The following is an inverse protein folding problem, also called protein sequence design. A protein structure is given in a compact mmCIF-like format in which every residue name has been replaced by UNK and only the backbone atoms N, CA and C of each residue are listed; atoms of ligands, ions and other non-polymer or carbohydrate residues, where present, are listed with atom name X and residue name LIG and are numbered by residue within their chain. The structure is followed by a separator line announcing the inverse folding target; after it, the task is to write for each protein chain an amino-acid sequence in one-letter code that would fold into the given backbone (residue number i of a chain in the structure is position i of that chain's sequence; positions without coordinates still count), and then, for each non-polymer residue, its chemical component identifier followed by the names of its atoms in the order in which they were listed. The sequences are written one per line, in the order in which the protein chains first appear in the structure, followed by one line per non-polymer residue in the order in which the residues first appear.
data_IF_195976862851
#
_entry.id   IF_195976862851
#
_cell.length_a   1.000
_cell.length_b   1.000
_cell.length_c   1.000
_cell.angle_alpha   90.00
_cell.angle_beta   90.00
_cell.angle_gamma   90.00
#
_symmetry.space_group_name_H-M   'P 1'
#
loop_
_entity.id
_entity.type
_entity.pdbx_description
1 polymer ?
#
# COMPACT_ATOMS: atom_id res chain seq x y z
N UNK A 1 -42.51 32.95 -51.97
CA UNK A 1 -42.08 34.51 -51.75
C UNK A 1 -41.80 34.42 -50.46
N UNK A 2 -40.46 35.04 -50.05
CA UNK A 2 -39.53 36.39 -50.41
C UNK A 2 -40.17 37.23 -49.07
N UNK A 3 -39.10 37.67 -48.23
CA UNK A 3 -38.16 38.31 -48.43
C UNK A 3 -37.59 37.87 -46.74
N UNK A 4 -36.28 37.60 -46.71
CA UNK A 4 -35.08 38.36 -46.18
C UNK A 4 -35.08 39.31 -45.35
N UNK A 5 -34.08 39.74 -44.31
CA UNK A 5 -33.38 40.47 -43.69
C UNK A 5 -32.39 40.55 -42.99
N UNK A 6 -31.52 41.28 -43.14
CA UNK A 6 -30.33 40.81 -42.81
C UNK A 6 -29.36 41.72 -41.49
N UNK A 7 -28.61 40.56 -40.61
CA UNK A 7 -26.92 40.73 -40.57
C UNK A 7 -27.02 42.01 -39.03
N UNK A 8 -26.65 41.28 -37.96
CA UNK A 8 -25.87 41.80 -37.66
C UNK A 8 -24.22 41.24 -36.78
N UNK A 9 -23.25 41.09 -37.09
CA UNK A 9 -22.32 39.97 -36.56
C UNK A 9 -21.61 40.94 -35.51
N UNK A 10 -21.01 40.06 -34.44
CA UNK A 10 -20.30 40.13 -33.86
C UNK A 10 -19.00 40.37 -33.60
N UNK A 11 -17.95 41.46 -33.67
CA UNK A 11 -16.42 40.74 -33.70
C UNK A 11 -16.12 40.49 -32.37
N UNK A 12 -15.32 39.67 -31.79
CA UNK A 12 -14.44 38.95 -30.92
C UNK A 12 -13.67 39.22 -31.23
N UNK A 13 -12.73 40.35 -30.37
CA UNK A 13 -11.16 40.36 -31.13
C UNK A 13 -10.08 39.40 -30.00
N UNK A 14 -9.27 39.05 -30.72
CA UNK A 14 -8.37 38.19 -30.06
C UNK A 14 -7.34 38.79 -29.57
N UNK A 15 -7.48 39.31 -28.22
CA UNK A 15 -5.89 40.04 -27.32
C UNK A 15 -4.95 38.56 -27.79
N UNK A 16 -3.79 39.10 -28.15
CA UNK A 16 -2.50 38.32 -28.33
C UNK A 16 -1.56 38.92 -27.11
N UNK A 17 -1.73 38.36 -26.29
CA UNK A 17 -0.51 38.69 -25.14
C UNK A 17 1.05 37.82 -25.47
N UNK A 18 1.78 38.35 -26.27
CA UNK A 18 2.67 37.48 -26.20
C UNK A 18 3.51 37.82 -24.85
N UNK A 19 4.34 36.76 -24.40
CA UNK A 19 5.12 36.43 -23.54
C UNK A 19 6.58 35.37 -23.93
N UNK A 20 7.77 36.41 -23.72
CA UNK A 20 8.51 36.11 -24.13
C UNK A 20 9.05 34.77 -23.58
N UNK A 21 9.87 34.01 -24.64
CA UNK A 21 10.14 32.60 -24.97
C UNK A 21 11.81 32.94 -23.73
N UNK A 22 12.03 32.50 -22.65
CA UNK A 22 12.80 32.05 -21.43
C UNK A 22 13.59 30.94 -22.22
N UNK A 23 14.70 31.29 -22.47
CA UNK A 23 16.04 29.72 -23.06
C UNK A 23 15.54 28.82 -21.61
N UNK A 24 14.91 27.94 -21.45
CA UNK A 24 14.96 26.59 -20.84
C UNK A 24 16.23 25.64 -20.99
N UNK A 25 17.54 26.70 -21.14
CA UNK A 25 18.78 25.88 -21.31
C UNK A 25 18.92 25.11 -20.17
N UNK A 26 18.33 23.81 -19.70
CA UNK A 26 18.20 22.80 -18.56
C UNK A 26 18.02 21.53 -18.96
N UNK A 27 18.35 21.08 -20.28
CA UNK A 27 17.96 19.68 -19.88
C UNK A 27 18.59 18.75 -19.43
N UNK A 28 17.93 18.12 -18.03
CA UNK A 28 18.67 17.00 -17.56
C UNK A 28 19.23 16.34 -18.65
N UNK A 29 20.49 16.07 -18.88
CA UNK A 29 21.30 14.94 -19.16
C UNK A 29 20.65 13.71 -18.90
N UNK A 30 19.81 12.82 -19.42
CA UNK A 30 19.03 11.61 -19.21
C UNK A 30 20.26 10.46 -19.75
N UNK A 31 21.45 10.62 -18.70
CA UNK A 31 22.91 9.49 -18.76
C UNK A 31 21.91 8.21 -18.03
N UNK A 32 21.33 7.44 -19.01
CA UNK A 32 21.32 5.75 -17.82
C UNK A 32 22.17 5.62 -16.83
N UNK A 33 22.22 5.77 -15.86
CA UNK A 33 23.25 5.65 -14.24
C UNK A 33 23.11 4.12 -14.19
N UNK A 34 24.28 3.04 -14.66
CA UNK A 34 24.46 1.87 -13.94
C UNK A 34 24.60 2.06 -12.34
N UNK A 35 24.34 1.06 -11.39
CA UNK A 35 24.30 1.28 -10.41
C UNK A 35 24.09 0.24 -9.18
N UNK A 36 25.04 -0.22 -8.36
CA UNK A 36 24.44 -1.18 -7.30
C UNK A 36 23.62 -1.25 -6.44
N UNK A 37 22.75 -2.52 -5.97
CA UNK A 37 22.12 -2.50 -5.13
C UNK A 37 22.14 -2.49 -3.93
N UNK A 38 23.56 -2.29 -3.48
CA UNK A 38 24.40 -1.92 -2.32
C UNK A 38 24.28 -0.28 -2.41
N UNK A 39 24.26 0.31 -3.59
CA UNK A 39 24.64 1.76 -3.47
C UNK A 39 23.14 2.10 -3.18
N UNK A 40 22.23 1.52 -3.71
CA UNK A 40 20.60 1.99 -3.99
C UNK A 40 20.44 2.19 -1.97
N UNK A 41 20.51 1.19 -1.62
CA UNK A 41 19.93 0.77 0.12
C UNK A 41 21.01 1.14 0.93
N UNK A 42 21.83 1.46 1.07
CA UNK A 42 23.10 1.78 2.02
C UNK A 42 23.69 0.29 2.56
N UNK A 43 23.44 -0.59 1.49
CA UNK A 43 23.63 -2.38 2.06
C UNK A 43 22.43 -2.87 2.50
N UNK A 44 21.55 -2.38 2.82
CA UNK A 44 20.75 -2.57 3.91
C UNK A 44 19.81 -3.90 3.11
N UNK A 45 19.70 -4.89 3.96
CA UNK A 45 19.02 -6.22 3.09
C UNK A 45 17.27 -6.06 2.94
N UNK A 46 16.79 -5.56 4.05
CA UNK A 46 15.19 -4.87 4.24
C UNK A 46 15.09 -4.22 2.73
N UNK A 47 15.70 -3.19 2.80
CA UNK A 47 15.39 -2.67 1.27
C UNK A 47 15.59 -2.89 -0.32
N UNK A 48 16.69 -3.79 -0.22
CA UNK A 48 16.89 -5.04 -1.13
C UNK A 48 15.49 -5.95 -1.41
N UNK A 49 15.04 -6.68 -0.09
CA UNK A 49 13.92 -6.97 -0.21
C UNK A 49 12.72 -6.22 -0.67
N UNK A 50 12.71 -5.20 -0.14
CA UNK A 50 11.33 -4.32 -0.88
C UNK A 50 11.69 -4.02 -2.12
N UNK A 51 12.98 -3.99 -2.81
CA UNK A 51 12.72 -3.96 -4.26
C UNK A 51 12.56 -5.21 -4.98
N UNK A 52 12.19 -6.45 -4.54
CA UNK A 52 12.25 -7.77 -5.41
C UNK A 52 11.02 -7.69 -5.28
N UNK A 53 10.27 -7.11 -4.26
CA UNK A 53 8.19 -6.75 -3.75
C UNK A 53 7.99 -6.09 -4.68
N UNK A 54 8.67 -4.54 -5.45
CA UNK A 54 8.44 -3.55 -5.97
C UNK A 54 7.98 -4.46 -7.99
N UNK A 55 9.79 -5.16 -7.84
CA UNK A 55 9.97 -6.16 -8.77
C UNK A 55 8.65 -7.21 -9.46
N UNK A 56 7.99 -7.79 -8.18
CA UNK A 56 6.71 -8.86 -8.58
C UNK A 56 5.86 -8.02 -8.96
N UNK A 57 5.88 -7.04 -8.13
CA UNK A 57 4.32 -6.17 -9.40
C UNK A 57 4.69 -5.44 -10.57
N UNK A 58 6.10 -5.19 -11.25
CA UNK A 58 5.93 -4.85 -12.42
C UNK A 58 6.28 -5.79 -13.19
N UNK A 59 7.13 -7.25 -12.82
CA UNK A 59 6.49 -8.12 -13.80
C UNK A 59 5.32 -8.58 -13.97
N UNK A 60 4.13 -8.32 -13.19
CA UNK A 60 2.70 -8.57 -13.17
C UNK A 60 2.16 -7.61 -14.66
N UNK A 61 2.46 -6.50 -13.99
CA UNK A 61 2.16 -5.47 -14.77
C UNK A 61 2.89 -5.44 -16.36
N UNK A 62 4.15 -5.61 -16.11
CA UNK A 62 4.59 -5.37 -17.76
C UNK A 62 3.56 -6.49 -18.94
N UNK A 63 3.56 -7.95 -18.02
CA UNK A 63 3.05 -8.92 -18.91
C UNK A 63 1.56 -9.33 -19.05
N UNK A 64 0.54 -7.94 -18.57
CA UNK A 64 -0.61 -8.20 -18.31
C UNK A 64 -1.06 -9.43 -17.42
N UNK A 65 -0.53 -9.90 -17.20
CA UNK A 65 -0.54 -11.47 -16.06
C UNK A 65 -1.73 -11.65 -15.81
N UNK A 66 -2.54 -12.89 -15.77
CA UNK A 66 -3.76 -13.13 -15.23
C UNK A 66 -3.25 -13.35 -13.66
N UNK A 67 -4.50 -13.11 -12.76
CA UNK A 67 -4.37 -13.79 -11.16
C UNK A 67 -3.68 -15.19 -11.44
N UNK A 68 -3.65 -15.99 -11.85
CA UNK A 68 -3.25 -17.57 -12.21
C UNK A 68 -1.56 -17.58 -12.36
N UNK A 69 -1.16 -16.47 -12.48
CA UNK A 69 0.46 -16.41 -12.69
C UNK A 69 1.02 -15.71 -11.35
N UNK A 70 0.09 -15.33 -10.27
CA UNK A 70 0.84 -14.35 -9.18
C UNK A 70 1.66 -15.56 -8.25
N UNK A 71 1.04 -17.04 -8.30
CA UNK A 71 2.45 -17.67 -7.52
C UNK A 71 3.73 -18.10 -8.08
N UNK A 72 3.55 -17.80 -9.58
CA UNK A 72 4.59 -17.72 -10.14
C UNK A 72 5.35 -16.74 -10.67
N UNK A 73 5.08 -15.60 -10.15
CA UNK A 73 5.68 -14.12 -9.64
C UNK A 73 6.81 -14.42 -8.53
N UNK A 74 6.52 -15.01 -7.53
CA UNK A 74 7.06 -15.18 -6.65
C UNK A 74 8.53 -16.52 -6.83
N UNK A 75 8.12 -17.53 -7.51
CA UNK A 75 9.15 -17.74 -8.31
C UNK A 75 10.26 -17.70 -9.54
N UNK A 76 10.14 -15.97 -9.52
CA UNK A 76 11.50 -15.84 -10.35
C UNK A 76 12.55 -15.03 -9.52
N UNK A 77 13.44 -15.54 -9.90
CA UNK A 77 15.26 -15.61 -9.36
C UNK A 77 14.84 -13.65 -9.27
N UNK A 78 15.10 -13.43 -8.09
CA UNK A 78 15.50 -11.82 -8.30
C UNK A 78 16.43 -11.33 -7.42
N UNK A 79 17.61 -10.58 -8.04
CA UNK A 79 18.52 -10.01 -7.16
C UNK A 79 18.43 -10.21 -5.78
N UNK A 80 19.25 -10.78 -4.83
CA UNK A 80 19.80 -10.87 -3.28
C UNK A 80 20.85 -10.39 -3.02
N UNK A 81 21.90 -10.71 -3.70
CA UNK A 81 23.38 -9.97 -3.80
C UNK A 81 23.40 -8.46 -3.75
N UNK A 82 24.02 -7.53 -3.21
CA UNK A 82 23.96 -6.07 -2.98
C UNK A 82 25.14 -5.69 -4.10
N UNK A 83 26.03 -6.70 -4.76
CA UNK A 83 27.20 -6.11 -5.70
C UNK A 83 26.21 -6.54 -7.34
N UNK A 84 25.24 -6.94 -7.25
CA UNK A 84 24.02 -7.09 -8.24
C UNK A 84 23.86 -5.31 -9.00
N UNK A 85 23.68 -5.25 -10.06
CA UNK A 85 23.27 -4.10 -11.21
C UNK A 85 22.02 -3.71 -11.41
N UNK A 86 22.01 -2.65 -11.48
CA UNK A 86 20.65 -2.14 -12.08
C UNK A 86 21.10 -0.71 -12.80
N UNK A 87 19.95 -0.29 -13.62
CA UNK A 87 20.05 0.85 -14.44
C UNK A 87 19.12 1.85 -14.43
N UNK A 88 19.57 3.17 -13.18
CA UNK A 88 18.45 4.06 -13.32
C UNK A 88 18.15 4.90 -14.65
N UNK A 89 16.97 4.90 -14.98
CA UNK A 89 16.52 5.58 -16.14
C UNK A 89 15.63 6.94 -15.88
N UNK A 90 14.72 7.47 -16.97
CA UNK A 90 14.30 8.69 -17.10
C UNK A 90 12.96 8.05 -16.36
N UNK A 91 12.59 6.99 -16.70
CA UNK A 91 11.50 6.11 -15.87
C UNK A 91 11.07 5.88 -14.63
N UNK A 92 12.93 5.11 -14.36
CA UNK A 92 12.76 4.28 -13.27
C UNK A 92 13.98 3.11 -13.45
N UNK A 93 13.80 2.82 -12.48
CA UNK A 93 14.89 1.20 -11.93
C UNK A 93 14.98 0.32 -13.06
N UNK A 94 15.53 -0.04 -13.82
CA UNK A 94 15.82 -1.05 -14.92
C UNK A 94 16.60 -2.17 -14.65
N UNK A 95 15.82 -3.45 -14.47
CA UNK A 95 16.61 -4.39 -14.22
C UNK A 95 16.48 -5.06 -15.10
N UNK A 96 17.53 -6.21 -15.65
CA UNK A 96 17.91 -7.57 -15.81
C UNK A 96 17.33 -8.66 -15.45
N UNK A 97 16.71 -9.62 -16.07
CA UNK A 97 16.17 -10.93 -14.94
C UNK A 97 16.29 -12.14 -16.06
N UNK A 98 16.82 -12.97 -15.28
CA UNK A 98 17.08 -14.30 -16.00
C UNK A 98 15.68 -15.08 -16.27
N UNK A 99 16.41 -15.80 -17.24
CA UNK A 99 15.26 -16.54 -18.55
C UNK A 99 14.03 -16.99 -16.75
N UNK A 100 12.88 -16.89 -16.99
CA UNK A 100 11.42 -17.03 -16.50
C UNK A 100 10.66 -17.54 -17.15
N UNK A 101 9.38 -17.86 -16.29
CA UNK A 101 7.95 -18.40 -16.62
C UNK A 101 7.24 -17.50 -17.49
N UNK A 102 7.62 -16.00 -17.20
CA UNK A 102 7.00 -14.74 -17.66
C UNK A 102 7.66 -14.33 -19.33
N UNK A 103 8.93 -15.11 -19.32
CA UNK A 103 9.45 -14.81 -21.05
C UNK A 103 9.77 -13.18 -20.66
N UNK A 104 10.32 -12.21 -19.60
CA UNK A 104 10.73 -10.81 -19.51
C UNK A 104 11.84 -11.08 -19.49
N UNK A 105 12.76 -10.45 -19.93
CA UNK A 105 14.19 -10.05 -20.12
C UNK A 105 14.56 -9.48 -19.24
N UNK A 106 13.33 -7.59 -19.18
CA UNK A 106 13.87 -7.08 -18.20
C UNK A 106 12.86 -6.10 -17.93
N UNK A 107 12.42 -5.71 -16.86
CA UNK A 107 11.20 -4.85 -15.96
C UNK A 107 12.04 -3.25 -15.62
N UNK A 108 11.10 -2.45 -15.75
CA UNK A 108 11.34 -1.43 -15.46
C UNK A 108 11.25 -0.46 -14.34
N UNK A 109 11.23 -1.02 -13.30
CA UNK A 109 10.08 -0.38 -11.93
C UNK A 109 10.09 1.35 -11.67
N UNK A 110 9.26 1.53 -11.52
CA UNK A 110 8.28 2.71 -11.27
C UNK A 110 9.20 3.34 -10.31
N UNK A 111 9.50 4.87 -10.19
CA UNK A 111 10.13 5.63 -9.16
C UNK A 111 9.07 5.66 -7.67
N UNK A 112 7.70 5.80 -7.96
CA UNK A 112 6.69 5.74 -7.34
C UNK A 112 6.65 4.33 -6.22
N UNK A 113 7.17 3.42 -7.17
CA UNK A 113 7.17 2.08 -6.26
C UNK A 113 8.31 1.95 -5.25
N UNK A 114 9.27 2.68 -5.74
CA UNK A 114 10.39 2.58 -4.91
C UNK A 114 10.65 4.16 -3.62
N UNK A 115 9.81 4.52 -3.60
CA UNK A 115 9.52 5.14 -2.48
C UNK A 115 9.68 4.59 -1.06
N UNK A 116 10.36 5.34 -0.37
CA UNK A 116 10.95 4.74 0.94
C UNK A 116 12.16 3.08 0.77
N UNK A 117 12.02 2.96 -0.25
CA UNK A 117 12.76 1.62 -0.50
C UNK A 117 14.41 1.72 -1.14
N UNK A 118 14.38 2.88 -1.59
CA UNK A 118 15.94 3.33 -2.03
C UNK A 118 16.59 4.85 -1.45
N UNK A 119 17.37 4.95 -1.61
CA UNK A 119 17.79 6.06 -1.04
C UNK A 119 17.60 7.29 -2.05
N UNK A 120 16.54 8.42 -1.07
CA UNK A 120 15.77 9.35 -1.97
C UNK A 120 17.13 10.16 -3.06
N UNK A 121 18.41 10.21 -2.88
CA UNK A 121 19.57 10.59 -3.90
C UNK A 121 19.67 10.19 -5.32
N UNK A 122 18.93 8.85 -5.39
CA UNK A 122 18.37 7.91 -6.62
C UNK A 122 16.81 8.50 -7.17
N UNK A 123 16.18 8.98 -6.00
CA UNK A 123 15.17 9.22 -6.79
C UNK A 123 14.69 10.28 -7.13
N UNK A 124 13.65 10.62 -8.17
CA UNK A 124 13.24 12.65 -8.56
C UNK A 124 12.55 12.60 -6.96
N UNK A 125 12.47 14.05 -7.46
CA UNK A 125 11.53 14.88 -5.99
C UNK A 125 10.09 14.44 -5.61
N UNK A 126 9.48 14.02 -6.58
CA UNK A 126 8.45 14.12 -6.28
C UNK A 126 8.08 12.35 -5.64
N UNK A 127 9.25 11.73 -5.73
CA UNK A 127 9.20 9.92 -5.66
C UNK A 127 10.20 9.96 -4.04
N UNK A 128 10.21 10.95 -3.80
CA UNK A 128 11.31 11.38 -2.37
C UNK A 128 10.30 11.15 -1.13
N UNK A 129 11.24 10.26 0.08
CA UNK A 129 10.53 10.73 1.76
C UNK A 129 10.84 11.65 1.72
N UNK A 130 9.96 12.40 2.50
CA UNK A 130 10.23 13.86 3.55
C UNK A 130 10.02 13.28 5.02
N UNK A 131 10.63 14.13 5.88
CA UNK A 131 10.29 14.06 7.15
C UNK A 131 8.86 14.54 7.38
N UNK A 132 8.02 13.10 7.78
CA UNK A 132 6.99 13.98 8.56
C UNK A 132 6.66 14.25 9.66
N UNK A 133 5.56 14.83 10.54
CA UNK A 133 5.57 14.86 11.76
C UNK A 133 4.28 13.96 12.01
N UNK A 134 4.23 12.91 13.13
CA UNK A 134 3.36 11.97 12.72
C UNK A 134 2.32 11.69 14.28
N UNK A 135 2.80 13.10 14.98
CA UNK A 135 2.27 13.37 16.05
C UNK A 135 0.78 13.53 15.85
N UNK A 136 0.45 13.84 15.04
CA UNK A 136 -1.27 14.32 14.67
C UNK A 136 -1.95 13.38 13.65
N UNK A 137 -0.92 12.00 12.77
CA UNK A 137 -1.25 11.23 12.12
C UNK A 137 -1.89 9.70 13.17
N UNK A 138 -2.78 9.44 12.43
CA UNK A 138 -3.14 7.54 13.35
C UNK A 138 -3.80 6.68 11.90
N UNK A 139 -3.55 5.68 11.88
CA UNK A 139 -4.34 4.64 10.98
C UNK A 139 -5.23 4.01 11.56
N UNK A 140 -6.08 4.01 10.99
CA UNK A 140 -7.19 3.36 11.16
C UNK A 140 -6.81 2.13 10.86
N UNK A 141 -7.46 0.45 11.03
CA UNK A 141 -6.91 -0.58 10.36
C UNK A 141 -8.81 -1.68 10.77
N UNK A 142 -8.63 -2.26 9.77
CA UNK A 142 -9.74 -3.04 10.22
C UNK A 142 -9.43 -4.66 9.30
N UNK A 143 -9.62 -5.40 9.97
CA UNK A 143 -9.09 -6.84 9.84
C UNK A 143 -10.49 -7.63 9.39
N UNK A 144 -10.14 -8.79 8.56
CA UNK A 144 -10.94 -10.00 8.71
C UNK A 144 -12.22 -10.07 7.06
N UNK A 145 -12.73 -8.43 6.91
CA UNK A 145 -13.00 -8.12 6.18
C UNK A 145 -12.50 -9.07 4.94
N UNK A 146 -13.15 -8.39 3.25
CA UNK A 146 -14.71 -7.59 3.20
C UNK A 146 -15.98 -8.28 3.94
N UNK A 147 -16.50 -7.83 4.18
CA UNK A 147 -17.93 -8.03 4.50
C UNK A 147 -18.85 -7.37 3.65
N UNK A 148 -19.92 -7.88 2.75
CA UNK A 148 -20.67 -7.13 1.74
C UNK A 148 -21.35 -6.07 2.31
N UNK A 149 -21.62 -6.13 3.35
CA UNK A 149 -22.66 -5.23 3.75
C UNK A 149 -21.49 -3.94 4.98
N UNK A 150 -21.62 -5.00 5.46
CA UNK A 150 -20.70 -3.52 6.71
C UNK A 150 -19.31 -2.85 6.10
N UNK A 151 -18.81 -3.34 5.66
CA UNK A 151 -17.77 -3.06 5.00
C UNK A 151 -17.95 -1.82 3.77
N UNK A 152 -18.98 -2.51 3.20
CA UNK A 152 -19.45 -1.29 2.34
C UNK A 152 -20.44 0.26 3.16
N UNK A 153 -20.86 -0.10 4.35
CA UNK A 153 -21.46 1.18 5.25
C UNK A 153 -19.92 1.90 5.48
N UNK A 154 -19.16 1.32 5.84
CA UNK A 154 -17.83 1.93 6.33
C UNK A 154 -17.05 2.46 5.77
N UNK A 155 -16.94 2.53 4.05
CA UNK A 155 -16.30 2.85 3.10
C UNK A 155 -17.46 4.09 3.13
N UNK A 156 -18.51 4.24 3.10
CA UNK A 156 -19.52 5.54 3.11
C UNK A 156 -18.68 6.26 4.46
N UNK A 157 -18.67 5.99 5.31
CA UNK A 157 -18.30 6.35 6.21
C UNK A 157 -16.98 7.06 6.78
N UNK A 158 -15.84 6.30 5.79
CA UNK A 158 -14.82 7.07 5.83
C UNK A 158 -14.99 8.14 4.90
N UNK A 159 -15.74 8.02 3.00
CA UNK A 159 -15.80 8.58 2.77
C UNK A 159 -16.48 10.36 3.20
N UNK A 160 -17.31 10.10 3.92
CA UNK A 160 -18.30 10.99 4.27
C UNK A 160 -17.03 12.11 5.64
N UNK A 161 -16.29 11.38 6.08
CA UNK A 161 -15.38 11.97 6.42
C UNK A 161 -14.12 12.50 6.46
N UNK A 162 -14.15 12.74 5.26
CA UNK A 162 -12.67 12.61 4.39
C UNK A 162 -11.54 12.13 5.17
N UNK A 163 -11.77 10.64 5.55
CA UNK A 163 -10.78 9.48 6.32
C UNK A 163 -10.09 8.57 4.94
N UNK A 164 -8.79 8.00 5.45
CA UNK A 164 -8.21 6.67 4.71
C UNK A 164 -8.41 5.76 5.95
N UNK A 165 -8.49 4.74 5.55
CA UNK A 165 -8.03 3.28 6.30
C UNK A 165 -7.15 2.68 5.99
N UNK A 166 -6.29 1.05 6.33
CA UNK A 166 -6.26 0.13 5.90
C UNK A 166 -6.82 -1.00 6.35
N UNK A 167 -7.57 -1.96 5.98
CA UNK A 167 -8.03 -3.17 5.47
C UNK A 167 -7.16 -4.24 5.23
N UNK A 168 -6.99 -5.36 6.41
CA UNK A 168 -6.27 -6.21 6.35
C UNK A 168 -7.25 -7.54 5.78
N UNK A 169 -7.46 -7.73 4.72
CA UNK A 169 -8.54 -8.35 3.93
C UNK A 169 -8.13 -10.13 3.79
N UNK A 170 -8.85 -11.15 4.38
CA UNK A 170 -9.06 -12.48 4.48
C UNK A 170 -9.04 -13.09 3.29
N UNK A 171 -8.63 -13.28 2.85
CA UNK A 171 -8.07 -14.12 1.34
C UNK A 171 -9.59 -14.86 0.50
N UNK A 172 -10.53 -15.89 1.11
CA UNK A 172 -11.77 -16.50 1.41
C UNK A 172 -12.82 -14.95 1.09
N UNK A 173 -12.49 -14.06 1.89
CA UNK A 173 -13.74 -13.31 1.84
C UNK A 173 -13.29 -12.03 0.31
N UNK A 174 -12.15 -11.63 0.02
CA UNK A 174 -11.78 -11.40 -1.25
C UNK A 174 -12.47 -12.25 -2.23
N UNK A 175 -11.84 -13.02 -2.42
CA UNK A 175 -12.43 -14.18 -3.57
C UNK A 175 -13.82 -14.24 -3.94
N UNK A 176 -14.79 -14.15 -2.52
CA UNK A 176 -16.42 -14.03 -2.16
C UNK A 176 -16.99 -12.60 -2.65
N UNK A 177 -16.35 -11.46 -2.28
CA UNK A 177 -16.50 -10.13 -2.60
C UNK A 177 -15.46 -9.32 -3.29
N UNK A 178 -14.71 -9.53 -4.49
CA UNK A 178 -13.88 -8.83 -4.54
C UNK A 178 -14.41 -7.38 -5.46
N UNK A 179 -16.13 -6.86 -5.71
CA UNK A 179 -16.44 -5.69 -5.88
C UNK A 179 -15.94 -4.56 -4.77
N UNK A 180 -16.18 -5.50 -3.50
CA UNK A 180 -16.15 -4.62 -2.46
C UNK A 180 -14.79 -4.26 -2.02
N UNK A 181 -13.76 -4.73 -2.25
CA UNK A 181 -12.00 -4.85 -2.21
C UNK A 181 -11.50 -3.62 -3.38
N UNK A 182 -12.49 -3.71 -4.69
CA UNK A 182 -11.92 -2.55 -5.48
C UNK A 182 -12.70 -1.42 -5.06
N UNK A 183 -13.56 -1.14 -4.37
CA UNK A 183 -14.53 -0.10 -3.74
C UNK A 183 -13.32 0.71 -2.68
N UNK A 184 -12.96 -0.65 -1.72
CA UNK A 184 -11.97 -0.19 -0.96
C UNK A 184 -10.40 0.61 -1.55
N UNK A 185 -10.02 0.46 -2.17
CA UNK A 185 -9.22 1.06 -3.26
C UNK A 185 -9.43 2.39 -3.76
N UNK A 186 -10.83 2.23 -4.70
CA UNK A 186 -10.87 3.36 -5.46
C UNK A 186 -11.44 4.47 -4.10
N UNK A 187 -11.71 4.16 -3.16
CA UNK A 187 -12.48 4.89 -1.84
C UNK A 187 -11.15 5.47 -1.36
N UNK A 188 -9.94 5.48 -2.14
CA UNK A 188 -8.11 5.94 -1.47
C UNK A 188 -7.78 4.98 -0.16
N UNK A 189 -8.67 4.40 -0.13
CA UNK A 189 -7.79 2.99 1.26
C UNK A 189 -6.92 2.14 1.05
N UNK A 190 -6.27 1.76 1.83
CA UNK A 190 -5.25 0.56 1.35
C UNK A 190 -5.73 -0.79 1.53
N UNK A 191 -5.29 -1.73 0.94
CA UNK A 191 -5.34 -3.01 1.33
C UNK A 191 -4.04 -3.71 1.68
N UNK A 192 -4.13 -4.34 3.25
CA UNK A 192 -3.46 -5.65 3.47
C UNK A 192 -3.70 -6.88 3.44
N UNK A 193 -2.58 -7.60 3.63
CA UNK A 193 -2.95 -9.42 3.33
C UNK A 193 -3.12 -10.01 5.10
N UNK A 194 -4.30 -10.79 5.04
CA UNK A 194 -4.55 -11.27 6.11
C UNK A 194 -5.05 -12.89 6.31
N UNK A 195 -4.03 -13.35 5.42
CA UNK A 195 -4.01 -14.64 5.29
C UNK A 195 -5.44 -15.32 4.23
N UNK A 196 -5.30 -16.33 3.94
CA UNK A 196 -6.48 -17.01 3.05
C UNK A 196 -7.69 -17.70 4.07
N UNK A 197 -7.29 -18.00 5.03
CA UNK A 197 -8.57 -18.50 5.93
C UNK A 197 -8.10 -18.16 7.70
N UNK A 198 -7.27 -17.12 7.67
CA UNK A 198 -7.10 -16.62 9.10
C UNK A 198 -6.60 -17.91 10.09
N UNK A 199 -5.83 -19.17 9.39
CA UNK A 199 -4.78 -19.82 10.54
C UNK A 199 -4.41 -19.04 11.51
N UNK A 200 -3.51 -19.75 12.55
CA UNK A 200 -2.83 -18.90 13.50
C UNK A 200 -1.68 -19.87 12.87
N UNK A 201 -0.60 -18.81 11.97
CA UNK A 201 0.77 -19.32 11.58
C UNK A 201 1.44 -20.16 12.64
N UNK A 202 1.97 -19.69 13.94
CA UNK A 202 2.97 -20.57 14.38
C UNK A 202 2.17 -22.06 14.67
N UNK A 203 0.96 -22.28 14.02
CA UNK A 203 0.44 -23.86 14.06
C UNK A 203 0.45 -24.53 12.99
N UNK A 204 0.92 -23.71 12.04
CA UNK A 204 0.49 -24.14 10.14
C UNK A 204 1.98 -24.47 9.74
N UNK A 205 3.04 -23.80 9.95
CA UNK A 205 4.33 -24.01 9.49
C UNK A 205 4.65 -23.08 8.81
N UNK A 206 6.07 -23.12 7.98
CA UNK A 206 6.35 -21.62 7.00
C UNK A 206 5.74 -22.13 6.08
N UNK A 207 5.81 -23.49 5.31
CA UNK A 207 5.58 -23.68 3.79
C UNK A 207 3.79 -23.08 3.65
N UNK A 208 3.47 -23.96 4.94
CA UNK A 208 1.55 -23.29 4.80
C UNK A 208 1.14 -21.78 4.87
N UNK A 209 2.34 -21.10 5.83
CA UNK A 209 1.74 -19.80 6.18
C UNK A 209 2.02 -18.92 4.97
N UNK A 210 3.42 -19.15 4.09
CA UNK A 210 3.76 -18.85 2.31
C UNK A 210 2.46 -19.20 1.60
N UNK A 211 1.91 -20.65 1.99
CA UNK A 211 0.74 -20.76 0.86
C UNK A 211 -0.41 -19.83 1.03
N UNK A 212 -1.11 -19.69 2.32
CA UNK A 212 -1.86 -18.38 2.82
C UNK A 212 -1.73 -17.36 2.06
N UNK A 213 -0.27 -16.71 2.73
CA UNK A 213 -0.21 -14.85 2.38
C UNK A 213 -0.10 -14.82 0.32
N UNK A 214 0.49 -16.43 -0.02
CA UNK A 214 0.49 -16.34 -1.88
C UNK A 214 -0.88 -16.32 -2.13
N UNK A 215 -1.99 -17.46 -1.89
CA UNK A 215 -3.46 -17.42 -2.10
C UNK A 215 -4.28 -16.04 -2.52
N UNK A 216 -4.10 -15.21 -0.64
CA UNK A 216 -4.65 -14.22 -0.49
C UNK A 216 -4.13 -13.24 -1.47
N UNK A 217 -2.24 -12.98 -1.56
CA UNK A 217 -2.12 -11.97 -2.81
C UNK A 217 -2.89 -12.20 -4.51
N UNK A 218 -3.16 -13.30 -3.98
CA UNK A 218 -3.42 -13.94 -5.84
C UNK A 218 -4.85 -13.37 -5.66
N UNK A 219 -5.94 -13.28 -4.83
CA UNK A 219 -7.05 -12.93 -4.36
C UNK A 219 -7.21 -11.72 -4.66
N UNK A 220 -6.46 -10.94 -4.15
CA UNK A 220 -6.54 -9.34 -4.22
C UNK A 220 -6.14 -8.84 -5.51
N UNK A 221 -5.31 -9.68 -5.84
CA UNK A 221 -4.46 -8.88 -7.39
C UNK A 221 -5.40 -9.05 -8.60
N UNK A 222 -6.43 -10.16 -8.12
CA UNK A 222 -7.16 -10.84 -9.08
C UNK A 222 -8.68 -9.47 -8.87
N UNK A 223 -8.82 -8.87 -7.80
CA UNK A 223 -9.80 -7.99 -7.76
C UNK A 223 -9.45 -6.74 -8.07
N UNK A 224 -8.37 -6.36 -8.06
CA UNK A 224 -7.64 -4.98 -8.08
C UNK A 224 -6.45 -4.95 -8.85
N UNK A 225 -6.13 -5.72 -9.35
CA UNK A 225 -4.57 -5.42 -10.20
C UNK A 225 -3.39 -5.12 -9.45
N UNK A 226 -3.47 -5.15 -8.14
CA UNK A 226 -2.40 -4.73 -7.26
C UNK A 226 -2.00 -5.81 -6.13
N UNK A 227 -0.65 -5.91 -6.41
CA UNK A 227 -0.24 -6.50 -4.79
C UNK A 227 -0.64 -5.92 -3.79
N UNK A 228 -0.96 -6.53 -2.65
CA UNK A 228 -0.90 -5.48 -1.50
C UNK A 228 0.60 -5.44 -0.80
N UNK A 229 0.86 -4.54 -0.34
CA UNK A 229 2.44 -4.50 0.11
C UNK A 229 2.42 -4.94 1.45
N UNK A 230 1.50 -5.15 2.43
CA UNK A 230 1.15 -5.11 3.91
C UNK A 230 0.80 -6.92 4.46
N UNK A 231 1.66 -7.47 5.53
CA UNK A 231 0.41 -8.59 6.02
C UNK A 231 0.75 -8.37 7.28
N UNK A 232 -0.56 -8.89 7.72
CA UNK A 232 -0.76 -8.66 9.36
C UNK A 232 -1.07 -10.21 9.46
N UNK A 233 -0.41 -10.85 10.18
CA UNK A 233 -0.93 -12.22 10.34
C UNK A 233 -1.57 -12.21 11.72
N UNK A 234 -2.78 -13.17 11.42
CA UNK A 234 -3.78 -13.30 12.36
C UNK A 234 -3.32 -13.81 13.59
N UNK A 235 -4.18 -13.59 14.99
CA UNK A 235 -3.85 -13.13 15.90
C UNK A 235 -2.42 -12.03 16.85
N UNK A 236 -2.07 -11.56 15.38
CA UNK A 236 -0.84 -11.09 15.74
C UNK A 236 0.31 -12.13 16.15
N UNK A 237 0.34 -13.63 15.23
CA UNK A 237 1.23 -14.46 16.04
C UNK A 237 2.02 -14.58 14.73
N UNK A 238 3.35 -14.71 14.12
CA UNK A 238 4.67 -15.12 13.51
C UNK A 238 5.61 -15.15 13.70
N UNK A 239 6.43 -16.34 13.19
CA UNK A 239 7.51 -16.46 13.59
C UNK A 239 8.96 -15.92 12.56
N UNK A 240 10.12 -16.02 12.67
CA UNK A 240 11.23 -14.90 12.59
C UNK A 240 10.85 -15.86 10.75
N UNK A 241 11.45 -17.05 10.99
CA UNK A 241 11.13 -18.02 9.76
C UNK A 241 10.35 -17.66 8.95
N UNK A 242 8.81 -17.34 8.94
CA UNK A 242 7.77 -17.03 8.10
C UNK A 242 7.79 -15.90 7.86
N UNK A 243 8.27 -14.77 8.51
CA UNK A 243 8.29 -13.45 7.91
C UNK A 243 9.61 -12.97 7.27
N UNK A 244 10.35 -14.15 7.27
CA UNK A 244 11.61 -13.88 6.11
C UNK A 244 11.19 -14.85 4.91
N UNK A 245 10.48 -15.77 5.15
CA UNK A 245 9.95 -16.57 3.89
C UNK A 245 8.86 -15.77 2.90
N UNK A 246 8.17 -14.53 3.82
CA UNK A 246 7.03 -14.53 2.99
C UNK A 246 7.49 -13.06 2.44
N UNK A 247 8.72 -12.09 2.55
CA UNK A 247 9.18 -10.98 1.76
C UNK A 247 8.59 -10.33 1.95
N UNK A 248 7.33 -10.06 3.06
CA UNK A 248 6.79 -8.27 3.23
C UNK A 248 6.61 -7.79 5.05
N UNK A 249 6.57 -6.57 4.75
CA UNK A 249 6.47 -5.72 6.14
C UNK A 249 5.35 -6.42 6.76
N UNK A 250 5.40 -6.60 8.29
CA UNK A 250 4.40 -7.23 8.90
C UNK A 250 4.33 -6.33 9.63
N UNK A 251 2.49 -5.82 9.54
CA UNK A 251 1.84 -4.96 10.14
C UNK A 251 0.98 -5.18 11.86
N UNK A 252 1.46 -5.15 12.93
CA UNK A 252 0.69 -4.97 13.61
C UNK A 252 -0.51 -3.95 14.43
N UNK A 253 -0.26 -3.40 16.04
CA UNK A 253 -1.33 -2.26 15.98
C UNK A 253 -0.59 -1.87 17.31
N UNK A 254 -0.68 -1.10 18.02
CA UNK A 254 -0.44 -0.30 18.94
C UNK A 254 -1.47 0.24 20.03
N UNK A 255 -2.95 -0.11 19.51
CA UNK A 255 -3.92 0.25 20.04
C UNK A 255 -4.58 -0.79 19.42
N UNK A 256 -5.59 -1.51 20.74
CA UNK A 256 -6.49 -2.72 20.18
C UNK A 256 -8.22 -1.92 20.79
N UNK A 257 -9.34 -2.16 20.13
CA UNK A 257 -10.13 -1.84 20.25
C UNK A 257 -11.37 -2.32 20.81
N UNK A 258 -10.21 -3.65 21.03
CA UNK A 258 -11.30 -5.09 21.64
C UNK A 258 -12.84 -5.08 21.38
N UNK A 259 -12.80 -4.64 19.97
CA UNK A 259 -14.37 -4.62 19.62
C UNK A 259 -14.92 -6.70 18.93
N UNK A 260 -13.77 -6.95 18.69
CA UNK A 260 -14.05 -8.41 18.60
C UNK A 260 -15.10 -9.30 20.31
N UNK A 261 -13.94 -9.20 21.07
CA UNK A 261 -14.22 -9.46 22.38
C UNK A 261 -15.91 -8.62 22.83
N UNK A 262 -15.80 -7.15 22.56
CA UNK A 262 -16.83 -6.14 23.48
C UNK A 262 -18.17 -6.66 22.99
N UNK A 263 -18.27 -6.63 21.68
CA UNK A 263 -19.44 -6.52 20.82
C UNK A 263 -20.30 -5.32 21.46
N UNK A 264 -19.84 -4.20 21.65
CA UNK A 264 -20.24 -2.93 21.82
C UNK A 264 -19.64 -1.55 21.83
N UNK A 265 -20.19 -0.86 20.38
CA UNK A 265 -19.51 -0.04 20.54
C UNK A 265 -19.42 0.93 21.16
N UNK A 266 -19.71 1.34 22.66
CA UNK A 266 -19.35 2.39 23.21
C UNK A 266 -18.40 1.75 24.17
N UNK A 267 -17.98 0.91 24.43
CA UNK A 267 -16.66 0.06 24.69
C UNK A 267 -15.20 0.41 23.88
N UNK A 268 -15.90 -0.09 22.59
CA UNK A 268 -14.48 0.34 21.65
C UNK A 268 -14.62 1.60 21.19
N UNK A 269 -15.45 2.80 21.61
CA UNK A 269 -15.40 4.07 21.72
C UNK A 269 -14.14 4.64 22.63
N UNK A 270 -14.72 3.91 23.60
CA UNK A 270 -13.74 4.65 24.69
C UNK A 270 -12.45 4.32 25.10
N UNK A 271 -12.22 2.37 24.39
CA UNK A 271 -11.17 2.28 24.49
C UNK A 271 -10.13 2.75 23.27
N UNK A 272 -10.04 3.07 21.88
CA UNK A 272 -10.00 3.96 21.22
C UNK A 272 -9.16 4.93 21.68
N UNK A 273 -10.70 6.08 22.24
CA UNK A 273 -10.42 7.40 22.73
C UNK A 273 -9.12 7.12 23.37
N UNK A 274 -9.11 6.38 24.70
CA UNK A 274 -8.47 6.14 25.93
C UNK A 274 -6.90 6.13 25.32
N UNK A 275 -6.76 4.99 24.28
CA UNK A 275 -4.92 4.20 24.05
C UNK A 275 -5.01 5.27 23.09
N UNK A 276 -5.39 5.98 21.81
CA UNK A 276 -4.91 6.22 20.95
C UNK A 276 -3.67 7.51 21.41
N UNK A 277 -2.81 7.69 20.32
CA UNK A 277 -1.47 8.95 20.36
C UNK A 277 -1.22 8.97 19.17
N UNK A 278 -0.30 10.07 18.70
CA UNK A 278 0.33 10.36 17.35
C UNK A 278 1.26 9.76 17.21
N UNK A 279 0.65 8.93 16.08
CA UNK A 279 1.91 7.60 15.42
C UNK A 279 1.33 6.46 15.53
N UNK A 280 -0.02 6.25 16.14
CA UNK A 280 -0.45 4.68 16.32
C UNK A 280 -1.28 4.10 15.56
N UNK A 281 -1.37 2.63 15.10
CA UNK A 281 -1.74 1.68 14.42
C UNK A 281 -2.77 1.36 15.34
N UNK A 282 -4.08 1.17 14.80
CA UNK A 282 -5.37 1.57 15.66
C UNK A 282 -6.61 -0.21 15.41
N UNK A 283 -5.93 -1.46 16.01
CA UNK A 283 -7.03 -2.58 15.35
C UNK A 283 -8.37 -2.27 15.64
N UNK A 284 -9.19 -2.31 14.52
CA UNK A 284 -10.34 -3.29 14.60
C UNK A 284 -11.40 -3.91 13.70
N UNK A 285 -12.18 -4.48 13.47
CA UNK A 285 -12.91 -5.37 12.61
C UNK A 285 -13.78 -5.24 11.97
N UNK A 286 -14.03 -4.93 10.74
CA UNK A 286 -15.35 -4.26 9.73
C UNK A 286 -16.21 -5.38 9.37
N UNK A 287 -16.31 -6.56 10.28
CA UNK A 287 -17.01 -7.88 10.17
C UNK A 287 -18.20 -7.83 11.55
N UNK A 288 -17.94 -7.06 12.02
CA UNK A 288 -18.93 -6.42 13.43
C UNK A 288 -20.08 -5.43 13.08
N UNK A 289 -21.04 -5.40 13.27
CA UNK A 289 -21.98 -4.40 13.99
C UNK A 289 -21.66 -3.16 13.87
N UNK A 290 -20.90 -3.72 15.87
CA UNK A 290 -21.06 -2.53 16.27
C UNK A 290 -19.62 -2.03 16.17
N UNK A 291 -18.70 -2.49 15.52
CA UNK A 291 -17.43 -1.67 15.39
C UNK A 291 -17.36 -0.53 14.06
N UNK A 292 -17.93 -1.15 13.60
CA UNK A 292 -18.62 -0.31 12.19
C UNK A 292 -19.18 1.00 12.62
N UNK A 293 -20.82 0.97 13.47
CA UNK A 293 -21.28 1.81 14.00
C UNK A 293 -20.47 2.49 14.88
N UNK A 294 -19.27 2.22 15.75
CA UNK A 294 -18.32 2.88 15.95
C UNK A 294 -17.31 4.27 15.43
N UNK A 295 -17.16 3.58 14.42
CA UNK A 295 -16.97 4.18 13.42
C UNK A 295 -16.77 5.50 12.97
N UNK A 296 -18.19 6.42 12.71
CA UNK A 296 -18.69 7.78 12.88
C UNK A 296 -17.73 8.52 14.01
N UNK A 297 -18.12 7.85 15.00
CA UNK A 297 -17.59 8.99 16.69
C UNK A 297 -15.87 8.80 16.54
N UNK A 298 -15.54 7.33 16.32
CA UNK A 298 -14.36 7.84 16.71
C UNK A 298 -13.66 8.99 15.88
N UNK A 299 -13.75 8.43 14.79
CA UNK A 299 -13.12 9.59 13.16
C UNK A 299 -13.56 11.16 13.65
N UNK A 300 -14.87 11.22 14.24
CA UNK A 300 -15.46 12.57 14.33
C UNK A 300 -14.13 12.96 15.72
N UNK A 301 -14.06 12.27 16.22
CA UNK A 301 -13.85 12.96 17.85
C UNK A 301 -12.19 12.85 17.61
N UNK A 302 -11.56 11.81 16.82
CA UNK A 302 -9.66 12.06 16.43
C UNK A 302 -9.95 13.05 16.04
N UNK A 303 -10.49 13.61 14.71
CA UNK A 303 -10.71 14.54 13.92
C UNK A 303 -10.42 16.36 14.75
N UNK A 304 -10.95 16.00 15.92
CA UNK A 304 -11.79 16.97 16.86
C UNK A 304 -10.32 17.14 17.62
N UNK A 305 -9.78 16.32 17.54
CA UNK A 305 -8.25 16.45 18.16
C UNK A 305 -7.15 16.90 18.01
N UNK A 306 -7.05 17.00 16.56
CA UNK A 306 -6.65 17.39 15.43
C UNK A 306 -5.78 16.28 14.73
N UNK A 307 -6.13 14.79 14.74
CA UNK A 307 -5.40 13.83 14.41
C UNK A 307 -6.29 13.98 12.53
N UNK A 308 -5.26 13.74 12.08
CA UNK A 308 -5.37 12.95 10.34
C UNK A 308 -5.58 11.53 10.34
N UNK A 309 -6.37 10.87 9.85
CA UNK A 309 -7.05 9.60 9.77
C UNK A 309 -6.01 9.15 8.40
N UNK A 310 -5.04 8.37 7.90
CA UNK A 310 -4.34 7.99 6.82
C UNK A 310 -4.26 6.37 6.85
N UNK A 311 -3.55 5.67 5.97
CA UNK A 311 -3.68 5.02 5.41
C UNK A 311 -2.03 4.25 6.28
N UNK A 312 -1.65 2.93 6.66
CA UNK A 312 -0.49 2.59 7.33
C UNK A 312 0.45 3.13 6.09
N UNK A 313 0.11 2.95 4.88
CA UNK A 313 1.41 3.52 4.26
C UNK A 313 1.72 4.84 4.36
N UNK A 314 0.95 5.71 4.41
CA UNK A 314 0.82 7.12 4.66
C UNK A 314 1.59 7.75 6.12
N UNK A 315 1.39 6.80 6.77
CA UNK A 315 1.36 6.63 8.42
C UNK A 315 3.36 6.24 8.30
N UNK A 316 3.57 5.35 7.90
CA UNK A 316 5.09 4.51 7.73
C UNK A 316 5.86 5.56 6.58
N UNK A 317 5.11 6.37 6.04
CA UNK A 317 6.00 7.49 4.94
C UNK A 317 6.59 6.40 3.65
N UNK A 318 5.77 5.50 3.58
CA UNK A 318 6.19 4.32 2.40
C UNK A 318 7.40 3.93 2.69
N UNK A 319 7.89 3.40 4.32
CA UNK A 319 9.39 2.95 4.49
C UNK A 319 9.03 1.58 5.39
N UNK A 320 7.77 0.91 5.40
CA UNK A 320 7.95 -0.36 5.87
C UNK A 320 8.60 -1.58 4.89
N UNK A 321 9.89 -2.09 5.70
CA UNK A 321 10.02 -2.74 4.74
C UNK A 321 10.02 -4.14 5.32
N UNK A 322 10.30 -5.46 4.41
CA UNK A 322 10.43 -7.07 4.63
C UNK A 322 11.20 -7.15 5.99
N UNK A 323 10.75 -8.41 6.46
CA UNK A 323 11.45 -8.67 7.65
C UNK A 323 11.94 -8.05 9.07
N UNK A 324 10.70 -6.76 9.07
CA UNK A 324 10.20 -5.99 10.22
C UNK A 324 9.12 -6.01 10.06
N UNK A 325 8.61 -5.58 11.69
CA UNK A 325 7.46 -5.47 12.42
C UNK A 325 7.26 -4.48 12.66
N UNK A 326 5.46 -4.02 12.16
CA UNK A 326 5.98 -2.55 12.70
C UNK A 326 4.77 -2.21 13.72
N UNK A 327 4.38 -1.82 14.94
CA UNK A 327 3.22 -1.44 16.24
C UNK A 327 2.87 -0.33 15.81
N UNK A 328 3.68 0.60 15.53
CA UNK A 328 3.20 2.04 15.15
C UNK A 328 4.71 3.54 14.08
N UNK A 329 4.03 4.35 13.90
CA UNK A 329 5.07 5.22 13.37
C UNK A 329 6.58 4.88 13.61
N UNK A 330 6.72 5.05 15.46
CA UNK A 330 8.15 4.71 15.80
C UNK A 330 8.20 3.46 16.92
N UNK A 331 7.40 2.81 16.77
CA UNK A 331 7.79 1.02 16.89
C UNK A 331 7.95 0.27 15.95
N UNK A 332 9.36 -0.53 16.16
CA UNK A 332 9.23 -1.71 14.38
C UNK A 332 10.44 -2.46 15.46
N UNK A 333 10.47 -3.58 14.78
CA UNK A 333 11.46 -4.64 15.46
C UNK A 333 11.74 -5.78 14.30
N UNK A 334 12.92 -5.93 14.52
CA UNK A 334 12.91 -7.72 13.81
C UNK A 334 11.54 -8.52 13.82
N UNK A 335 11.34 -9.31 12.89
CA UNK A 335 9.97 -10.45 13.22
C UNK A 335 10.66 -11.31 13.59
N UNK A 336 9.92 -11.79 15.11
CA UNK A 336 10.48 -12.86 15.43
C UNK A 336 11.14 -12.58 16.87
N UNK A 337 11.83 -11.13 16.77
CA UNK A 337 11.91 -10.95 18.15
C UNK A 337 10.94 -9.86 19.06
#
# INVERSE_FOLDING_TARGET
MVKIGKVLGVLVATVALGVGSVPVTGQAKSTNKTVTFGQLTNKNTHRLAAIRQAARQEILTTTKAKSSRVAAVYQVKLPTHMTKTATLTKSGLRMNLLKNSFKVKQITIPYAQLKGKVLNRYLPKANRTSTIKTSKLVALTFDDGPDPTLTSRLLKTLKKYHAHATFFEVGQSVSRYPKISRAVLAGGNEIGNHSWNHPNFNSIGTAQTVSQVTRTNRAIYQATGTLPQYVRPPYGNITAAEGRAIEQPIIRWSVDSRDWAYLNSSKDINEVMHDTHGGDIILMHDIHAQSVAAAPTIIKRLQAKGYKLVTVSQLLNSQALPGLQYFGAHDYRTVGK
#
